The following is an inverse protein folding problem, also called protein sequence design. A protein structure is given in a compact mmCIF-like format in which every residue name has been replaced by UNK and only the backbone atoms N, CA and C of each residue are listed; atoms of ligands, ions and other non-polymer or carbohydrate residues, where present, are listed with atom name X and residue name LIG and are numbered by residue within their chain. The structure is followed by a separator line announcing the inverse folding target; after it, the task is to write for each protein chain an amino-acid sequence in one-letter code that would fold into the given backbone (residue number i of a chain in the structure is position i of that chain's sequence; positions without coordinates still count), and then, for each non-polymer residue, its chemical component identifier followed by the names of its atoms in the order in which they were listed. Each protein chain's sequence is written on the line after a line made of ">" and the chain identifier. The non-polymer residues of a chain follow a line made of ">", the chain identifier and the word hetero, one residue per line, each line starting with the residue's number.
data_IF_575075845938
#
_entry.id   IF_575075845938
#
_cell.length_a   1.000
_cell.length_b   1.000
_cell.length_c   1.000
_cell.angle_alpha   90.00
_cell.angle_beta   90.00
_cell.angle_gamma   90.00
#
_symmetry.space_group_name_H-M   'P 1'
#
loop_
_entity.id
_entity.type
_entity.pdbx_description
1 polymer ?
#
# COMPACT_ATOMS: atom_id res chain seq x y z
N UNK A 1 -30.84 -18.01 20.40
CA UNK A 1 -30.41 -16.80 19.66
C UNK A 1 -29.42 -17.34 17.90
N UNK A 2 -29.98 -16.92 17.44
CA UNK A 2 -28.80 -16.67 16.12
C UNK A 2 -27.80 -15.72 16.14
N UNK A 3 -26.75 -15.95 15.12
CA UNK A 3 -25.83 -15.39 15.32
C UNK A 3 -25.80 -13.57 14.78
N UNK A 4 -26.83 -13.97 13.70
CA UNK A 4 -27.42 -12.41 13.67
C UNK A 4 -27.98 -11.39 14.30
N UNK A 5 -28.64 -12.13 15.30
CA UNK A 5 -29.54 -11.38 16.45
C UNK A 5 -28.34 -11.07 17.54
N UNK A 6 -27.02 -11.63 17.81
CA UNK A 6 -26.26 -11.66 18.39
C UNK A 6 -25.45 -10.23 17.59
N UNK A 7 -24.83 -9.71 16.58
CA UNK A 7 -24.62 -9.84 16.06
C UNK A 7 -25.19 -7.94 16.03
N UNK A 8 -26.64 -7.67 15.68
CA UNK A 8 -27.22 -7.11 15.79
C UNK A 8 -27.36 -5.92 16.69
N UNK A 9 -27.08 -6.84 18.06
CA UNK A 9 -27.01 -6.13 19.29
C UNK A 9 -25.94 -5.51 19.86
N UNK A 10 -24.30 -6.20 19.09
CA UNK A 10 -22.79 -5.51 19.60
C UNK A 10 -22.82 -3.38 19.24
N UNK A 11 -22.14 -3.52 20.14
CA UNK A 11 -22.43 -1.99 20.21
C UNK A 11 -20.10 -1.86 20.37
N UNK A 12 -19.64 -3.08 20.86
CA UNK A 12 -18.34 -2.78 21.24
C UNK A 12 -17.69 -4.16 20.57
N UNK A 13 -16.70 -4.38 19.77
CA UNK A 13 -15.58 -5.00 19.29
C UNK A 13 -14.41 -5.54 20.19
N UNK A 14 -14.07 -6.24 20.68
CA UNK A 14 -12.92 -6.14 21.56
C UNK A 14 -12.35 -7.63 20.98
N UNK A 15 -10.96 -7.66 20.96
CA UNK A 15 -10.17 -8.25 19.87
C UNK A 15 -8.86 -8.84 20.83
N UNK A 16 -7.92 -10.15 20.75
CA UNK A 16 -7.03 -10.63 20.98
C UNK A 16 -5.80 -9.91 19.57
N UNK A 17 -4.98 -9.70 20.14
CA UNK A 17 -3.92 -9.10 18.94
C UNK A 17 -2.93 -10.63 18.48
N UNK A 18 -2.81 -11.38 19.04
CA UNK A 18 -1.26 -12.64 18.81
C UNK A 18 -2.09 -13.71 18.36
N UNK A 19 -2.42 -13.97 17.04
CA UNK A 19 -2.88 -15.35 16.72
C UNK A 19 -4.80 -14.63 16.21
N UNK A 20 -4.87 -13.49 16.38
CA UNK A 20 -6.34 -12.89 15.87
C UNK A 20 -5.81 -11.66 15.03
N UNK A 21 -5.52 -10.73 15.20
CA UNK A 21 -5.11 -9.86 14.40
C UNK A 21 -4.07 -9.65 13.48
N UNK A 22 -2.85 -10.83 14.09
CA UNK A 22 -1.66 -11.14 13.48
C UNK A 22 -2.25 -12.60 13.12
N UNK A 23 -0.78 -13.07 12.44
CA UNK A 23 -0.97 -14.66 12.54
C UNK A 23 -0.06 -15.82 13.17
N UNK A 24 0.37 -14.65 14.88
CA UNK A 24 0.08 -15.29 15.82
C UNK A 24 2.13 -15.44 15.95
N UNK A 25 2.85 -15.13 14.63
CA UNK A 25 4.24 -14.89 14.94
C UNK A 25 4.56 -13.83 15.41
N UNK A 26 5.78 -13.88 16.55
CA UNK A 26 6.55 -13.05 16.81
C UNK A 26 7.72 -12.95 15.79
N UNK A 27 8.18 -12.14 15.51
CA UNK A 27 9.52 -11.85 15.14
C UNK A 27 10.55 -10.94 15.78
N UNK A 28 11.76 -11.35 16.15
CA UNK A 28 12.55 -10.77 16.61
C UNK A 28 14.11 -10.72 16.53
N UNK A 29 14.16 -9.75 16.28
CA UNK A 29 15.95 -8.93 15.65
C UNK A 29 16.26 -8.16 16.46
N UNK A 30 17.89 -8.07 16.48
CA UNK A 30 18.22 -6.92 17.46
C UNK A 30 18.58 -5.93 16.75
N UNK A 31 18.17 -4.77 16.82
CA UNK A 31 18.60 -3.13 16.67
C UNK A 31 20.23 -3.00 16.66
N UNK A 32 20.25 -1.86 15.77
CA UNK A 32 21.72 -1.53 15.77
C UNK A 32 22.92 -1.66 16.74
N UNK A 33 21.81 -1.37 18.19
CA UNK A 33 22.09 -1.69 19.50
C UNK A 33 22.08 -2.50 20.12
N UNK A 34 21.66 -3.66 19.37
CA UNK A 34 21.50 -4.61 20.34
C UNK A 34 20.27 -5.13 21.06
N UNK A 35 19.48 -4.04 21.07
CA UNK A 35 18.19 -4.11 21.56
C UNK A 35 17.31 -5.23 20.79
N UNK A 36 16.74 -5.88 21.56
CA UNK A 36 15.86 -6.82 20.80
C UNK A 36 14.02 -6.14 20.63
N UNK A 37 14.10 -5.55 19.36
CA UNK A 37 12.60 -5.55 18.45
C UNK A 37 11.61 -6.30 18.31
N UNK A 38 10.25 -6.14 18.65
CA UNK A 38 9.45 -7.61 18.58
C UNK A 38 8.93 -6.38 17.05
N UNK A 39 8.81 -6.96 16.11
CA UNK A 39 7.40 -7.15 14.95
C UNK A 39 6.44 -7.87 14.80
N UNK A 40 5.09 -7.35 14.61
CA UNK A 40 3.89 -7.97 14.27
C UNK A 40 3.68 -7.97 12.85
N UNK A 41 3.08 -8.70 12.10
CA UNK A 41 1.96 -8.64 10.67
C UNK A 41 0.99 -8.35 11.57
N UNK A 42 0.36 -7.21 10.56
CA UNK A 42 -1.10 -6.90 10.49
C UNK A 42 -1.67 -7.24 8.84
N UNK A 43 -3.19 -7.22 9.08
CA UNK A 43 -3.68 -7.95 7.68
C UNK A 43 -4.21 -6.16 7.23
N UNK A 44 -4.01 -5.51 6.05
CA UNK A 44 -4.72 -4.40 5.78
C UNK A 44 -6.36 -4.48 5.40
N UNK A 45 -6.80 -5.59 5.13
CA UNK A 45 -7.89 -5.88 4.59
C UNK A 45 -8.93 -5.68 6.43
N UNK A 46 -8.35 -6.59 7.26
CA UNK A 46 -8.54 -6.40 8.88
C UNK A 46 -9.18 -4.90 9.62
N UNK A 47 -7.57 -3.96 8.67
CA UNK A 47 -7.29 -2.79 9.01
C UNK A 47 -8.38 -2.03 8.54
N UNK A 48 -9.03 -2.09 7.29
CA UNK A 48 -9.85 -0.82 6.41
C UNK A 48 -11.36 -1.42 7.27
N UNK A 49 -11.42 -2.83 7.45
CA UNK A 49 -12.65 -2.92 8.57
C UNK A 49 -13.03 -2.75 9.69
N UNK A 50 -12.14 -2.52 10.28
CA UNK A 50 -11.75 -1.63 11.91
C UNK A 50 -12.08 0.01 11.23
N UNK A 51 -11.81 0.86 10.53
CA UNK A 51 -12.06 2.37 10.31
C UNK A 51 -13.37 2.24 9.67
N UNK A 52 -14.06 1.43 9.15
CA UNK A 52 -15.62 1.38 9.13
C UNK A 52 -16.09 1.00 10.23
N UNK A 53 -16.44 0.13 11.02
CA UNK A 53 -16.93 0.01 12.20
C UNK A 53 -16.84 1.50 13.26
N UNK A 54 -15.57 1.94 13.27
CA UNK A 54 -15.56 3.31 13.76
C UNK A 54 -16.10 4.06 13.20
N UNK A 55 -15.90 4.52 12.13
CA UNK A 55 -16.91 5.86 10.90
C UNK A 55 -18.24 5.18 11.28
N UNK A 56 -18.69 4.18 11.37
CA UNK A 56 -20.41 4.06 11.90
C UNK A 56 -20.62 3.77 13.31
N UNK A 57 -19.58 4.68 14.37
CA UNK A 57 -19.94 4.85 15.52
C UNK A 57 -19.62 3.51 16.40
N UNK A 58 -19.41 2.08 15.79
CA UNK A 58 -18.86 1.01 16.39
C UNK A 58 -17.26 1.20 17.22
N UNK A 59 -17.78 0.81 18.40
CA UNK A 59 -16.24 0.88 19.42
C UNK A 59 -15.62 -0.21 19.25
N UNK A 60 -14.26 -0.27 18.79
CA UNK A 60 -13.40 -1.15 18.92
C UNK A 60 -12.14 -1.43 19.37
N UNK A 61 -11.40 -2.49 20.27
CA UNK A 61 -10.71 -1.91 20.52
C UNK A 61 -9.68 -3.61 21.04
N UNK A 62 -8.72 -3.62 21.61
CA UNK A 62 -7.79 -4.42 22.25
C UNK A 62 -7.42 -5.40 23.37
N UNK A 63 -7.47 -6.52 23.85
CA UNK A 63 -6.60 -6.66 25.01
C UNK A 63 -6.04 -7.65 24.96
N UNK A 64 -4.21 -7.69 25.17
CA UNK A 64 -3.29 -8.32 25.11
C UNK A 64 -2.50 -8.30 26.11
N UNK A 65 -1.66 -9.77 26.29
CA UNK A 65 -1.09 -10.06 26.96
C UNK A 65 0.49 -9.31 26.74
N UNK A 66 1.05 -8.77 25.73
CA UNK A 66 2.19 -8.24 25.43
C UNK A 66 1.78 -6.77 25.55
N UNK A 67 3.02 -6.09 25.79
CA UNK A 67 2.83 -4.87 25.38
C UNK A 67 4.09 -4.07 24.37
N UNK A 68 3.59 -3.25 23.57
CA UNK A 68 4.35 -2.87 22.29
C UNK A 68 3.99 -1.65 21.93
N UNK A 69 4.95 -1.07 21.22
CA UNK A 69 4.86 0.22 21.20
C UNK A 69 3.87 0.38 19.20
N UNK A 70 4.20 -1.06 18.32
CA UNK A 70 3.79 -1.70 17.45
C UNK A 70 2.06 -1.46 17.38
N UNK A 71 1.38 -2.73 18.63
CA UNK A 71 0.02 -2.61 18.51
C UNK A 71 -0.90 -1.07 19.07
N UNK A 72 0.21 0.03 19.93
CA UNK A 72 -0.34 1.64 19.83
C UNK A 72 -0.15 1.99 18.88
N UNK A 73 0.90 2.42 18.05
CA UNK A 73 0.55 2.83 16.71
C UNK A 73 -0.53 2.59 16.10
N UNK A 74 -0.39 0.78 15.77
CA UNK A 74 -1.60 0.35 14.86
C UNK A 74 -3.11 0.53 15.59
N UNK A 75 -3.12 0.86 16.73
CA UNK A 75 -4.31 1.30 17.58
C UNK A 75 -4.75 2.15 16.90
N UNK A 76 -4.40 3.46 17.07
CA UNK A 76 -4.50 4.82 16.47
C UNK A 76 -4.85 5.00 15.50
N UNK A 77 -3.68 4.30 14.18
CA UNK A 77 -4.57 4.44 12.93
C UNK A 77 -5.71 3.65 12.67
N UNK A 78 -6.06 3.02 13.31
CA UNK A 78 -7.22 2.02 13.24
C UNK A 78 -8.77 2.49 14.16
N UNK A 79 -8.66 3.93 14.96
CA UNK A 79 -9.23 4.66 15.66
C UNK A 79 -9.86 3.57 16.75
N UNK A 80 -9.12 2.73 17.49
CA UNK A 80 -9.60 2.19 18.25
C UNK A 80 -9.88 2.95 19.62
N UNK A 81 -10.69 2.43 20.18
CA UNK A 81 -11.34 3.66 21.60
C UNK A 81 -10.44 2.78 23.03
N UNK A 82 -10.33 1.58 22.47
CA UNK A 82 -9.48 1.04 23.77
C UNK A 82 -8.80 -0.18 23.53
N UNK A 83 -7.03 0.11 24.47
CA UNK A 83 -6.11 -0.40 24.41
C UNK A 83 -5.43 -1.01 25.43
N UNK A 84 -5.85 -1.79 25.78
CA UNK A 84 -5.27 -2.44 27.33
C UNK A 84 -4.03 -3.94 26.58
N UNK A 85 -3.04 -4.10 27.00
CA UNK A 85 -1.37 -4.35 27.11
C UNK A 85 -1.09 -4.91 28.07
N UNK A 86 -0.10 -6.13 28.01
CA UNK A 86 0.31 -6.43 29.54
C UNK A 86 -0.45 -7.21 30.18
N UNK A 87 -1.44 -7.88 30.05
CA UNK A 87 -2.27 -8.79 31.12
C UNK A 87 -2.42 -10.07 30.20
N UNK A 88 -2.59 -11.51 30.75
CA UNK A 88 -2.93 -12.50 30.16
C UNK A 88 -4.25 -12.98 30.76
N UNK A 89 -4.94 -11.98 31.56
CA UNK A 89 -5.78 -12.23 32.27
C UNK A 89 -6.74 -11.10 32.31
N UNK A 90 -7.99 -11.37 30.95
CA UNK A 90 -8.59 -10.44 30.14
C UNK A 90 -9.86 -9.88 30.79
N UNK A 91 -10.48 -10.65 31.66
CA UNK A 91 -11.96 -10.62 32.35
C UNK A 91 -12.11 -9.10 33.01
N UNK A 92 -10.78 -8.73 33.99
CA UNK A 92 -11.34 -7.47 34.86
C UNK A 92 -10.84 -6.30 33.89
N UNK A 93 -9.97 -6.49 32.52
CA UNK A 93 -10.05 -5.16 31.85
C UNK A 93 -11.56 -5.28 30.69
N UNK A 94 -12.44 -6.33 30.55
CA UNK A 94 -13.29 -6.13 29.92
C UNK A 94 -14.65 -5.74 30.39
N UNK A 95 -14.49 -5.99 32.12
CA UNK A 95 -15.45 -5.50 32.65
C UNK A 95 -15.27 -3.97 32.85
N UNK A 96 -14.27 -3.61 33.04
CA UNK A 96 -13.74 -2.38 33.28
C UNK A 96 -13.90 -1.45 31.83
N UNK A 97 -14.11 -2.22 30.82
CA UNK A 97 -14.27 -1.74 29.79
C UNK A 97 -15.69 -1.17 29.51
N UNK A 98 -16.59 -2.09 29.67
CA UNK A 98 -17.96 -2.59 29.41
C UNK A 98 -18.65 -1.35 30.67
N UNK A 99 -18.05 -1.20 31.73
CA UNK A 99 -18.45 0.08 32.80
C UNK A 99 -18.41 1.25 32.10
N UNK A 100 -17.42 1.11 31.83
CA UNK A 100 -16.82 2.93 31.05
C UNK A 100 -17.38 3.05 29.78
N UNK A 101 -18.03 2.37 29.22
CA UNK A 101 -18.74 2.39 27.94
C UNK A 101 -20.40 2.42 28.34
N UNK A 102 -20.89 1.88 29.36
CA UNK A 102 -21.92 1.46 30.21
C UNK A 102 -22.81 0.53 29.52
N UNK A 103 -22.26 -0.74 29.15
CA UNK A 103 -22.42 -1.46 28.14
C UNK A 103 -22.69 -2.95 28.88
N UNK A 104 -23.69 -3.57 28.50
CA UNK A 104 -23.64 -5.05 28.90
C UNK A 104 -23.23 -5.75 28.45
N UNK A 105 -23.07 -7.19 28.87
CA UNK A 105 -21.93 -8.04 27.91
C UNK A 105 -22.33 -8.67 26.63
N UNK A 106 -24.06 -8.84 26.74
CA UNK A 106 -24.43 -8.99 25.46
C UNK A 106 -24.24 -8.34 24.40
N UNK A 107 -24.29 -6.77 24.45
CA UNK A 107 -23.60 -5.67 23.40
C UNK A 107 -22.23 -5.79 22.72
N UNK A 108 -21.21 -6.64 23.82
CA UNK A 108 -20.20 -6.84 23.18
C UNK A 108 -19.53 -7.90 22.80
N UNK A 109 -19.09 -7.88 21.48
CA UNK A 109 -18.17 -9.45 20.53
C UNK A 109 -16.69 -9.26 21.08
N UNK A 110 -16.53 -10.55 21.69
CA UNK A 110 -14.63 -10.78 21.97
C UNK A 110 -14.29 -11.72 20.62
N UNK A 111 -13.10 -11.33 19.66
CA UNK A 111 -12.63 -12.46 18.96
C UNK A 111 -11.14 -12.81 19.85
N UNK A 112 -11.21 -13.99 19.89
CA UNK A 112 -9.81 -14.80 20.84
C UNK A 112 -9.16 -15.93 19.74
N UNK A 113 -8.26 -16.16 20.28
CA UNK A 113 -7.90 -17.85 19.60
C UNK A 113 -7.03 -18.58 20.33
N UNK A 114 -6.86 -17.78 21.86
CA UNK A 114 -6.29 -19.07 22.84
C UNK A 114 -6.95 -19.02 23.73
N UNK A 115 -6.63 -20.33 25.42
CA UNK A 115 -7.06 -20.65 26.67
C UNK A 115 -7.36 -19.43 27.49
N UNK A 116 -6.65 -17.97 26.83
CA UNK A 116 -6.45 -16.78 27.74
C UNK A 116 -7.90 -16.03 27.24
N UNK A 117 -8.18 -16.67 26.37
CA UNK A 117 -9.50 -15.15 25.92
C UNK A 117 -11.10 -15.97 26.05
N UNK A 118 -10.73 -17.23 26.85
CA UNK A 118 -11.64 -18.29 26.97
C UNK A 118 -12.53 -17.48 28.13
N UNK A 119 -12.27 -16.67 29.43
CA UNK A 119 -13.06 -16.42 30.28
C UNK A 119 -14.15 -14.91 29.67
N UNK A 120 -13.59 -14.07 28.50
CA UNK A 120 -14.06 -13.63 28.10
C UNK A 120 -15.35 -13.90 27.22
N UNK A 121 -14.80 -14.56 26.32
CA UNK A 121 -15.52 -15.15 25.59
C UNK A 121 -16.71 -16.17 25.76
N UNK A 122 -16.76 -16.27 27.14
CA UNK A 122 -17.68 -17.25 28.37
C UNK A 122 -19.25 -16.30 28.08
N UNK A 123 -18.04 -14.66 28.93
CA UNK A 123 -19.36 -13.41 29.35
C UNK A 123 -19.78 -12.42 28.40
N UNK A 124 -18.72 -12.70 26.68
CA UNK A 124 -19.55 -11.70 26.15
C UNK A 124 -20.52 -12.49 25.13
N UNK A 125 -21.92 -11.34 24.33
CA UNK A 125 -22.60 -11.43 23.66
C UNK A 125 -22.50 -11.84 22.14
N UNK A 126 -21.64 -11.67 21.87
CA UNK A 126 -21.24 -12.52 20.55
C UNK A 126 -19.33 -12.92 20.91
N UNK A 127 -18.76 -13.95 21.33
CA UNK A 127 -17.76 -14.63 21.18
C UNK A 127 -17.56 -15.32 19.90
N UNK A 128 -16.28 -14.80 19.03
CA UNK A 128 -15.82 -15.71 17.64
C UNK A 128 -14.67 -16.11 17.88
N UNK A 129 -14.26 -17.54 17.62
CA UNK A 129 -12.76 -18.00 17.25
C UNK A 129 -12.17 -17.79 15.91
N UNK A 130 -11.16 -17.64 16.04
CA UNK A 130 -10.40 -17.32 14.51
C UNK A 130 -10.40 -18.56 13.74
N UNK A 131 -10.24 -18.80 13.04
CA UNK A 131 -9.92 -20.59 12.49
C UNK A 131 -8.44 -20.99 12.46
N UNK A 132 -7.52 -20.42 12.81
CA UNK A 132 -6.67 -21.12 13.63
C UNK A 132 -6.61 -21.41 15.33
N UNK A 133 -7.97 -20.81 15.48
CA UNK A 133 -7.84 -20.91 17.56
C UNK A 133 -7.74 -22.23 17.92
N UNK A 134 -7.58 -22.79 19.07
CA UNK A 134 -7.15 -24.13 19.16
C UNK A 134 -8.25 -24.62 19.95
N UNK A 135 -8.28 -26.15 19.16
CA UNK A 135 -9.52 -26.85 19.28
C UNK A 135 -10.96 -26.50 20.32
N UNK A 136 -10.13 -26.33 21.81
CA UNK A 136 -10.73 -26.08 23.04
C UNK A 136 -11.48 -24.46 23.34
N UNK A 137 -10.59 -23.72 22.55
CA UNK A 137 -11.15 -22.58 22.42
C UNK A 137 -12.37 -22.18 21.65
N UNK A 138 -12.38 -23.01 20.53
CA UNK A 138 -13.45 -22.78 19.27
C UNK A 138 -14.88 -23.51 20.12
N UNK A 139 -14.81 -24.06 21.03
CA UNK A 139 -15.91 -24.80 22.16
C UNK A 139 -16.83 -23.61 22.70
N UNK A 140 -16.59 -22.92 23.15
CA UNK A 140 -16.40 -21.49 23.17
C UNK A 140 -17.46 -20.27 22.71
N UNK A 141 -16.93 -20.63 21.31
CA UNK A 141 -17.55 -19.52 20.13
C UNK A 141 -18.48 -19.80 19.97
N UNK A 142 -19.28 -18.60 19.36
CA UNK A 142 -20.81 -18.48 18.98
C UNK A 142 -20.78 -18.81 17.38
N UNK A 143 -19.20 -18.62 16.73
CA UNK A 143 -19.30 -18.66 15.85
C UNK A 143 -17.22 -18.94 15.36
N UNK A 144 -17.21 -19.35 14.69
CA UNK A 144 -15.56 -19.77 13.80
C UNK A 144 -15.43 -19.12 12.56
N UNK A 145 -14.65 -18.26 12.50
CA UNK A 145 -14.20 -17.29 10.87
C UNK A 145 -14.04 -18.50 10.04
N UNK A 146 -14.23 -18.20 9.03
CA UNK A 146 -13.28 -19.34 7.67
C UNK A 146 -11.50 -18.71 7.84
N UNK A 147 -11.80 -17.44 7.81
CA UNK A 147 -10.02 -16.82 7.65
C UNK A 147 -9.82 -16.98 8.93
N UNK A 148 -8.20 -17.13 8.86
CA UNK A 148 -7.24 -17.20 10.31
C UNK A 148 -7.09 -16.10 10.81
N UNK A 149 -6.55 -15.82 12.08
CA UNK A 149 -6.21 -14.56 12.29
C UNK A 149 -5.41 -13.88 11.18
N UNK A 150 -4.53 -12.95 11.03
CA UNK A 150 -3.63 -12.35 10.14
C UNK A 150 -4.30 -12.25 9.08
N UNK A 151 -5.52 -13.40 8.63
CA UNK A 151 -5.50 -13.01 7.48
C UNK A 151 -7.19 -12.69 7.05
N UNK A 152 -7.74 -11.95 7.04
CA UNK A 152 -8.86 -11.16 7.08
C UNK A 152 -9.97 -12.07 8.00
N UNK A 153 -9.65 -12.59 9.15
CA UNK A 153 -10.62 -13.04 10.41
C UNK A 153 -11.49 -11.62 10.39
N UNK A 154 -10.74 -10.97 11.43
CA UNK A 154 -11.27 -9.66 11.72
C UNK A 154 -12.42 -9.10 10.64
N UNK A 155 -12.18 -8.64 9.62
CA UNK A 155 -12.88 -8.27 8.63
C UNK A 155 -14.39 -8.96 8.07
N UNK A 156 -13.94 -10.49 8.22
CA UNK A 156 -15.14 -11.11 8.22
C UNK A 156 -15.91 -10.98 9.25
N UNK A 157 -15.68 -10.94 10.65
CA UNK A 157 -16.77 -10.57 11.85
C UNK A 157 -17.05 -8.75 11.71
N UNK A 158 -16.03 -7.80 10.70
CA UNK A 158 -16.70 -6.65 10.64
C UNK A 158 -17.98 -6.69 9.99
N UNK A 159 -17.77 -7.32 9.25
CA UNK A 159 -18.97 -7.55 7.90
C UNK A 159 -20.06 -7.95 8.54
N UNK A 160 -20.14 -9.16 9.12
CA UNK A 160 -21.33 -9.93 10.15
C UNK A 160 -21.91 -8.98 10.61
N UNK A 161 -20.73 -7.70 11.46
CA UNK A 161 -21.69 -6.72 12.22
C UNK A 161 -22.38 -5.93 11.67
N UNK A 162 -21.75 -5.24 10.33
CA UNK A 162 -22.27 -4.41 9.73
C UNK A 162 -23.73 -4.90 8.54
N UNK A 163 -23.66 -5.92 7.94
CA UNK A 163 -24.55 -6.08 7.33
C UNK A 163 -25.36 -6.55 8.12
N UNK A 164 -25.54 -7.31 9.74
CA UNK A 164 -26.49 -7.92 10.85
C UNK A 164 -27.12 -6.27 11.55
N UNK A 165 -26.29 -4.82 10.99
CA UNK A 165 -27.05 -3.87 11.35
C UNK A 165 -27.42 -2.93 10.08
N UNK A 166 -27.67 -3.39 8.96
CA UNK A 166 -28.25 -2.71 8.05
C UNK A 166 -27.19 -1.76 7.44
N UNK A 167 -25.59 -1.48 8.00
CA UNK A 167 -25.06 -0.40 7.80
C UNK A 167 -23.76 -1.07 6.94
N UNK A 168 -23.45 -2.34 6.32
CA UNK A 168 -23.05 -2.73 5.22
C UNK A 168 -23.65 -2.09 3.53
N UNK A 169 -25.01 -1.41 3.94
CA UNK A 169 -25.23 -0.76 2.57
C UNK A 169 -24.45 0.70 2.14
N UNK A 170 -24.30 1.15 3.31
CA UNK A 170 -23.34 2.40 3.98
C UNK A 170 -21.97 2.37 3.32
N UNK A 171 -21.36 1.29 3.62
CA UNK A 171 -19.70 1.19 3.85
C UNK A 171 -20.16 1.14 1.97
N UNK A 172 -20.78 0.47 1.25
CA UNK A 172 -20.98 0.24 -0.60
C UNK A 172 -21.18 1.56 -0.96
N UNK A 173 -21.81 2.48 -0.47
CA UNK A 173 -22.38 3.57 -0.85
C UNK A 173 -21.12 4.46 -1.19
N UNK A 174 -19.91 4.62 0.08
CA UNK A 174 -18.92 5.40 -0.05
C UNK A 174 -18.00 4.94 -1.23
N UNK A 175 -18.16 3.81 -1.75
CA UNK A 175 -17.08 2.94 -3.12
C UNK A 175 -17.88 3.74 -4.13
N UNK A 176 -19.08 3.46 -4.24
CA UNK A 176 -20.17 3.82 -5.85
C UNK A 176 -20.31 4.84 -5.57
N UNK A 177 -20.21 5.80 -4.66
CA UNK A 177 -20.54 7.49 -5.32
C UNK A 177 -19.31 7.68 -6.12
N UNK A 178 -18.39 7.25 -5.49
CA UNK A 178 -16.99 7.67 -6.55
C UNK A 178 -17.29 7.19 -7.80
N UNK A 179 -18.02 6.12 -8.20
CA UNK A 179 -18.51 6.27 -8.91
C UNK A 179 -19.86 6.91 -10.24
N UNK A 180 -19.90 7.20 -9.58
CA UNK A 180 -21.27 8.23 -9.80
C UNK A 180 -21.05 9.50 -10.10
N UNK A 181 -19.88 10.48 -9.47
CA UNK A 181 -18.98 11.13 -9.63
C UNK A 181 -18.93 11.66 -11.13
N UNK A 182 -18.74 10.50 -11.89
CA UNK A 182 -18.11 10.25 -13.19
C UNK A 182 -19.77 10.04 -14.36
N UNK A 183 -20.58 9.78 -13.56
CA UNK A 183 -21.42 10.06 -14.51
C UNK A 183 -22.53 11.14 -15.28
N UNK A 184 -22.13 12.31 -13.83
CA UNK A 184 -23.17 13.83 -14.09
C UNK A 184 -22.12 14.82 -14.88
N UNK A 185 -21.72 14.35 -15.77
CA UNK A 185 -20.66 15.41 -16.80
C UNK A 185 -20.77 15.02 -17.97
N UNK A 186 -21.41 14.41 -18.51
CA UNK A 186 -21.93 14.15 -20.14
C UNK A 186 -23.20 14.73 -20.34
N UNK A 187 -22.95 15.93 -21.75
CA UNK A 187 -24.03 15.94 -21.96
C UNK A 187 -25.00 15.67 -23.02
N UNK A 188 -26.48 15.58 -22.48
CA UNK A 188 -27.57 15.36 -23.00
C UNK A 188 -27.71 16.04 -24.27
N UNK A 189 -27.20 15.20 -25.32
CA UNK A 189 -27.25 15.94 -26.54
C UNK A 189 -27.20 14.52 -27.64
N UNK A 190 -28.27 14.09 -28.14
CA UNK A 190 -27.88 12.63 -29.33
C UNK A 190 -28.88 10.94 -29.18
N UNK A 191 -30.45 11.92 -29.16
CA UNK A 191 -31.53 10.91 -29.51
C UNK A 191 -31.02 10.66 -31.02
N UNK A 192 -30.55 8.97 -30.90
CA UNK A 192 -30.63 8.08 -32.21
C UNK A 192 -31.66 7.98 -32.54
N UNK A 193 -32.78 8.59 -33.27
CA UNK A 193 -34.34 7.69 -33.80
C UNK A 193 -33.48 6.68 -35.55
N UNK A 194 -33.78 5.35 -35.05
CA UNK A 194 -33.45 4.43 -36.05
C UNK A 194 -34.88 4.59 -37.18
N UNK A 195 -34.78 4.75 -38.04
CA UNK A 195 -36.09 4.02 -39.01
C UNK A 195 -35.44 4.34 -40.40
N UNK A 196 -35.99 3.00 -41.18
CA UNK A 196 -35.57 2.25 -41.85
C UNK A 196 -35.99 3.19 -43.64
N UNK A 197 -35.11 2.44 -44.92
CA UNK A 197 -35.16 3.68 -46.06
C UNK A 197 -36.49 3.70 -47.13
N UNK A 198 -36.29 4.67 -47.06
CA UNK A 198 -37.25 4.89 -48.79
C UNK A 198 -36.89 6.42 -49.36
N UNK A 199 -36.50 5.87 -50.80
CA UNK A 199 -36.80 6.53 -51.85
C UNK A 199 -36.42 8.24 -51.85
N UNK A 200 -35.61 8.56 -52.70
CA UNK A 200 -35.22 9.45 -53.88
C UNK A 200 -35.37 11.14 -53.57
N UNK A 201 -34.43 11.96 -54.04
CA UNK A 201 -34.65 12.80 -55.10
C UNK A 201 -34.62 13.98 -54.60
N UNK A 202 -33.92 14.94 -55.48
CA UNK A 202 -33.81 16.78 -55.73
C UNK A 202 -33.25 17.57 -54.89
N UNK A 203 -32.10 17.93 -55.20
CA UNK A 203 -31.61 19.13 -55.60
C UNK A 203 -31.64 20.60 -55.01
N UNK A 204 -30.92 21.51 -54.94
CA UNK A 204 -30.80 22.55 -54.66
C UNK A 204 -29.48 23.46 -54.48
N UNK A 205 -28.85 23.80 -55.35
CA UNK A 205 -27.55 25.17 -55.18
C UNK A 205 -28.12 25.89 -54.18
N UNK A 206 -27.14 26.64 -53.22
CA UNK A 206 -26.36 28.50 -53.14
C UNK A 206 -25.53 28.73 -52.79
N UNK A 207 -24.73 29.55 -53.59
CA UNK A 207 -23.26 29.61 -53.18
C UNK A 207 -22.73 30.63 -51.27
N UNK A 208 -21.94 29.77 -51.52
CA UNK A 208 -20.53 31.09 -51.15
C UNK A 208 -20.27 32.21 -49.98
N UNK A 209 -20.01 32.54 -49.61
CA UNK A 209 -18.77 33.04 -48.48
C UNK A 209 -18.80 34.60 -48.57
N UNK A 210 -18.41 35.39 -47.79
CA UNK A 210 -17.24 35.06 -46.56
C UNK A 210 -17.36 36.44 -45.53
N UNK A 211 -17.03 35.40 -44.14
CA UNK A 211 -16.94 37.15 -43.17
C UNK A 211 -16.20 36.73 -41.96
N UNK A 212 -14.85 36.58 -42.14
CA UNK A 212 -14.18 36.75 -41.00
C UNK A 212 -14.47 37.68 -39.96
N UNK A 213 -14.90 37.44 -38.97
CA UNK A 213 -14.26 38.41 -37.16
C UNK A 213 -13.83 37.36 -36.35
N UNK A 214 -12.66 37.52 -35.71
CA UNK A 214 -12.14 36.70 -35.08
C UNK A 214 -12.54 37.53 -33.46
N UNK A 215 -13.19 36.82 -32.86
CA UNK A 215 -14.03 36.99 -31.24
C UNK A 215 -12.84 35.85 -30.44
N UNK A 216 -12.20 36.47 -28.94
CA UNK A 216 -11.59 35.87 -28.29
C UNK A 216 -11.71 34.58 -27.95
N UNK A 217 -10.87 33.89 -27.91
CA UNK A 217 -10.94 32.32 -27.31
C UNK A 217 -11.75 32.43 -25.64
N UNK A 218 -12.61 31.09 -25.71
CA UNK A 218 -13.10 31.43 -24.24
C UNK A 218 -12.07 30.72 -23.03
N UNK A 219 -11.71 31.83 -22.38
CA UNK A 219 -11.07 31.97 -21.21
C UNK A 219 -11.25 29.84 -20.70
N UNK A 220 -10.35 28.95 -20.29
CA UNK A 220 -10.80 28.49 -19.85
C UNK A 220 -11.00 28.73 -18.37
N UNK A 221 -12.46 27.28 -18.16
CA UNK A 221 -13.05 27.29 -16.89
C UNK A 221 -11.73 27.08 -15.61
N UNK A 222 -11.41 28.05 -14.50
CA UNK A 222 -11.03 28.11 -13.96
C UNK A 222 -11.64 26.54 -13.25
N UNK A 223 -11.44 25.04 -13.27
CA UNK A 223 -11.98 23.70 -12.77
C UNK A 223 -11.36 24.08 -10.87
N UNK A 224 -12.18 23.47 -10.28
CA UNK A 224 -11.84 23.42 -8.97
C UNK A 224 -10.58 22.34 -8.83
N UNK A 225 -10.71 22.76 -7.29
CA UNK A 225 -9.25 22.14 -6.83
C UNK A 225 -9.30 20.73 -6.70
N UNK A 226 -10.44 19.81 -7.04
CA UNK A 226 -10.86 18.35 -6.61
C UNK A 226 -10.52 17.97 -8.54
N UNK A 227 -11.00 18.65 -9.42
CA UNK A 227 -10.65 18.30 -10.98
C UNK A 227 -9.28 18.41 -11.03
N UNK A 228 -8.39 19.62 -10.46
CA UNK A 228 -6.99 19.29 -10.51
C UNK A 228 -5.98 18.48 -9.94
N UNK A 229 -6.82 18.03 -8.96
CA UNK A 229 -6.64 16.87 -8.20
C UNK A 229 -6.46 15.50 -8.92
N UNK A 230 -7.79 15.31 -9.19
CA UNK A 230 -8.35 14.19 -9.73
C UNK A 230 -7.21 13.62 -11.34
N UNK A 231 -7.29 14.62 -12.31
CA UNK A 231 -6.37 14.62 -13.27
C UNK A 231 -4.75 14.57 -12.99
N UNK A 232 -4.18 14.98 -11.33
CA UNK A 232 -2.97 14.90 -11.16
C UNK A 232 -2.76 13.67 -10.70
N UNK A 233 -3.86 13.00 -10.05
CA UNK A 233 -3.69 11.48 -9.57
C UNK A 233 -3.94 10.47 -10.71
N UNK A 234 -5.12 10.61 -12.02
CA UNK A 234 -5.00 9.80 -13.22
C UNK A 234 -3.41 10.07 -13.83
N UNK A 235 -3.20 10.76 -13.94
CA UNK A 235 -1.57 11.32 -14.67
C UNK A 235 -0.40 10.36 -13.52
N UNK A 236 -0.46 10.74 -12.35
CA UNK A 236 0.19 9.58 -11.59
C UNK A 236 -0.04 8.46 -11.68
N UNK A 237 -1.52 7.67 -11.48
CA UNK A 237 -1.94 5.85 -11.91
C UNK A 237 -1.33 5.94 -13.03
N UNK A 238 -0.64 6.33 -14.39
CA UNK A 238 -0.70 6.02 -15.23
C UNK A 238 0.84 6.38 -15.26
N UNK A 239 1.68 6.87 -15.25
CA UNK A 239 3.10 6.85 -14.56
C UNK A 239 3.66 6.28 -13.71
N UNK A 240 2.91 5.45 -12.85
CA UNK A 240 3.05 4.73 -11.75
C UNK A 240 2.79 2.88 -13.20
N UNK A 241 2.10 2.96 -13.68
CA UNK A 241 1.66 1.27 -14.46
C UNK A 241 2.90 1.62 -15.94
N UNK A 242 2.98 2.85 -16.27
CA UNK A 242 4.40 2.93 -17.57
C UNK A 242 5.37 2.83 -16.47
N UNK A 243 5.55 3.30 -15.50
CA UNK A 243 7.07 2.52 -14.54
C UNK A 243 7.50 1.04 -14.34
N UNK A 244 6.60 0.46 -14.08
CA UNK A 244 6.61 -1.60 -13.37
C UNK A 244 7.23 -1.63 -15.03
N UNK A 245 6.44 -1.47 -15.80
CA UNK A 245 6.80 -1.78 -17.71
C UNK A 245 8.48 -1.67 -18.04
N UNK A 246 9.11 -0.08 -17.35
CA UNK A 246 10.14 0.03 -17.62
C UNK A 246 11.57 -0.29 -17.09
N UNK A 247 11.13 -1.18 -15.44
CA UNK A 247 12.53 -1.37 -14.92
C UNK A 247 13.59 -2.55 -16.05
N UNK A 248 14.43 -1.99 -15.04
CA UNK A 248 15.63 -3.54 -15.78
C UNK A 248 16.22 -3.85 -14.46
N UNK A 249 15.96 -4.55 -14.62
CA UNK A 249 16.68 -5.75 -13.94
C UNK A 249 18.05 -5.73 -13.33
N UNK A 250 18.76 -5.13 -11.76
CA UNK A 250 19.81 -4.98 -11.56
C UNK A 250 20.37 -6.10 -10.99
N UNK A 251 22.52 -6.11 -10.96
CA UNK A 251 22.66 -6.80 -10.28
C UNK A 251 22.09 -6.87 -8.75
N UNK A 252 22.19 -8.05 -7.72
CA UNK A 252 21.75 -8.02 -6.68
C UNK A 252 20.07 -8.39 -5.98
N UNK A 253 19.39 -7.87 -7.34
CA UNK A 253 17.94 -8.38 -7.30
C UNK A 253 17.56 -9.79 -7.03
N UNK A 254 16.77 -9.79 -6.32
CA UNK A 254 16.17 -11.56 -6.16
C UNK A 254 15.10 -11.69 -6.98
N UNK A 255 14.88 -12.73 -8.01
CA UNK A 255 13.99 -13.29 -9.01
C UNK A 255 13.15 -14.32 -8.73
N UNK A 256 12.39 -14.77 -8.54
CA UNK A 256 11.20 -15.84 -8.87
C UNK A 256 10.89 -15.73 -9.85
N UNK A 257 11.22 -16.95 -10.38
CA UNK A 257 11.42 -17.20 -11.50
C UNK A 257 10.43 -18.76 -11.66
N UNK A 258 9.28 -18.94 -12.17
CA UNK A 258 8.37 -20.02 -12.45
C UNK A 258 8.01 -20.13 -13.81
N UNK A 259 8.27 -21.85 -14.07
CA UNK A 259 7.92 -22.47 -15.32
C UNK A 259 6.23 -23.11 -15.21
N UNK A 260 5.95 -22.63 -16.19
CA UNK A 260 4.45 -23.44 -16.18
C UNK A 260 4.19 -24.62 -16.38
N UNK A 261 3.80 -25.62 -14.98
CA UNK A 261 3.57 -27.04 -15.40
C UNK A 261 4.86 -27.75 -15.01
N UNK A 262 5.99 -27.01 -14.74
CA UNK A 262 7.19 -27.73 -14.52
C UNK A 262 7.88 -27.20 -12.53
N UNK A 263 6.70 -28.03 -11.78
CA UNK A 263 7.17 -26.83 -10.47
C UNK A 263 9.11 -27.09 -9.98
N UNK A 264 9.10 -28.35 -10.38
CA UNK A 264 10.39 -28.73 -10.15
C UNK A 264 11.96 -27.80 -10.62
N UNK A 265 11.03 -26.82 -11.77
CA UNK A 265 12.53 -25.61 -12.31
C UNK A 265 12.05 -24.65 -11.63
N UNK A 266 10.81 -24.31 -11.23
CA UNK A 266 10.62 -22.94 -10.02
C UNK A 266 11.79 -22.52 -9.31
N UNK A 267 12.39 -21.59 -9.15
CA UNK A 267 13.36 -20.93 -8.28
C UNK A 267 13.50 -19.81 -7.77
N UNK A 268 14.25 -19.47 -7.03
CA UNK A 268 14.10 -17.96 -6.22
C UNK A 268 16.41 -17.93 -6.41
N UNK A 269 16.15 -17.51 -7.17
CA UNK A 269 17.64 -16.69 -7.53
C UNK A 269 17.85 -15.09 -7.69
N UNK A 270 18.99 -15.13 -6.96
CA UNK A 270 19.76 -13.64 -6.90
C UNK A 270 20.54 -13.35 -7.99
N UNK A 271 20.56 -12.01 -8.48
CA UNK A 271 21.22 -11.51 -9.73
C UNK A 271 22.60 -11.48 -9.18
N UNK A 272 23.39 -12.23 -10.44
CA UNK A 272 25.21 -11.99 -9.67
C UNK A 272 25.57 -10.77 -10.03
N UNK A 273 26.54 -10.08 -9.38
CA UNK A 273 27.14 -9.23 -9.79
C UNK A 273 27.48 -8.57 -11.52
N UNK A 274 28.05 -10.35 -12.14
CA UNK A 274 27.92 -10.48 -13.51
C UNK A 274 26.62 -9.91 -14.16
N UNK A 275 25.55 -10.11 -13.23
CA UNK A 275 24.05 -10.13 -13.92
C UNK A 275 23.62 -11.44 -14.78
N UNK A 276 23.94 -12.51 -14.02
CA UNK A 276 23.77 -13.82 -14.51
C UNK A 276 22.71 -14.48 -13.41
N UNK A 277 21.41 -15.00 -13.74
CA UNK A 277 20.60 -16.06 -13.02
C UNK A 277 21.41 -17.59 -13.58
N UNK A 278 21.25 -18.02 -12.36
CA UNK A 278 21.62 -19.72 -12.44
C UNK A 278 20.64 -20.54 -12.25
N UNK A 279 19.70 -21.46 -13.41
CA UNK A 279 18.34 -21.78 -13.76
C UNK A 279 18.71 -23.61 -14.04
N UNK A 280 17.90 -24.42 -13.33
CA UNK A 280 17.77 -25.49 -14.74
C UNK A 280 17.64 -25.58 -15.90
N UNK A 281 18.09 -26.61 -16.47
CA UNK A 281 18.19 -26.79 -17.56
C UNK A 281 18.77 -25.43 -18.58
N UNK A 282 18.55 -24.28 -18.05
CA UNK A 282 18.94 -23.33 -19.08
C UNK A 282 20.24 -23.01 -18.73
N UNK A 283 20.76 -23.06 -17.88
CA UNK A 283 22.17 -22.72 -16.80
C UNK A 283 22.38 -21.10 -16.66
N UNK A 284 23.18 -20.48 -17.58
CA UNK A 284 23.48 -19.33 -16.69
C UNK A 284 22.95 -18.36 -17.91
N UNK A 285 21.89 -18.17 -17.62
CA UNK A 285 21.22 -16.59 -17.76
C UNK A 285 21.37 -15.46 -17.82
N UNK A 286 21.92 -14.07 -18.62
CA UNK A 286 22.23 -12.76 -18.37
C UNK A 286 20.55 -12.14 -18.12
N UNK A 287 20.32 -11.58 -17.33
CA UNK A 287 19.10 -10.69 -16.99
C UNK A 287 18.90 -9.32 -16.25
N UNK A 288 20.26 -8.73 -16.17
CA UNK A 288 20.70 -7.32 -15.88
C UNK A 288 20.59 -6.30 -16.89
N UNK A 289 19.84 -5.56 -16.91
CA UNK A 289 19.96 -4.84 -17.64
C UNK A 289 18.59 -5.13 -18.78
N UNK A 290 17.86 -6.09 -18.66
CA UNK A 290 16.74 -6.27 -19.19
C UNK A 290 15.49 -5.99 -18.61
N UNK A 291 14.57 -5.58 -19.53
CA UNK A 291 13.01 -5.41 -18.73
C UNK A 291 12.47 -6.81 -18.24
N UNK A 292 11.44 -7.31 -17.57
CA UNK A 292 11.27 -8.42 -17.00
C UNK A 292 10.44 -9.23 -17.91
N UNK A 293 10.07 -8.89 -18.97
CA UNK A 293 9.31 -9.30 -20.34
C UNK A 293 10.70 -9.79 -21.06
N UNK A 294 11.50 -9.38 -21.37
CA UNK A 294 13.06 -8.99 -22.14
C UNK A 294 13.57 -10.46 -21.26
N UNK A 295 13.59 -10.53 -20.30
CA UNK A 295 14.67 -11.47 -19.84
C UNK A 295 13.59 -12.90 -19.76
N UNK A 296 12.10 -12.66 -19.58
CA UNK A 296 11.66 -13.62 -19.61
C UNK A 296 12.02 -14.55 -20.99
N UNK A 297 11.82 -13.86 -21.93
CA UNK A 297 11.94 -14.11 -23.11
C UNK A 297 13.16 -14.87 -23.83
N UNK A 298 14.58 -14.03 -22.65
CA UNK A 298 15.74 -14.69 -23.04
C UNK A 298 15.86 -16.61 -22.07
N UNK A 299 14.71 -16.29 -21.22
CA UNK A 299 15.02 -17.61 -20.11
C UNK A 299 14.27 -18.44 -21.20
N UNK A 300 13.13 -18.18 -21.62
CA UNK A 300 12.20 -18.48 -23.00
C UNK A 300 13.15 -19.61 -23.90
N UNK A 301 13.88 -18.73 -24.14
CA UNK A 301 14.84 -18.87 -25.70
C UNK A 301 15.52 -20.79 -25.08
N UNK A 302 16.53 -20.06 -23.95
CA UNK A 302 17.02 -21.32 -23.50
C UNK A 302 16.60 -22.73 -23.25
N UNK A 303 15.05 -22.29 -22.40
CA UNK A 303 14.27 -23.67 -22.10
C UNK A 303 13.74 -24.57 -23.27
N UNK A 304 13.36 -23.62 -24.29
CA UNK A 304 12.77 -24.46 -25.53
C UNK A 304 13.60 -25.99 -26.55
N UNK A 305 14.88 -26.08 -25.98
CA UNK A 305 15.66 -26.61 -25.84
C UNK A 305 15.39 -28.66 -25.35
N UNK A 306 15.01 -28.20 -23.84
CA UNK A 306 14.94 -28.88 -23.01
C UNK A 306 13.27 -29.46 -22.64
N UNK A 307 12.32 -28.18 -22.92
CA UNK A 307 11.00 -27.86 -22.39
C UNK A 307 10.02 -27.93 -23.98
N UNK A 308 8.94 -28.20 -23.86
CA UNK A 308 8.03 -28.26 -24.95
C UNK A 308 7.15 -27.59 -24.44
N UNK A 309 7.23 -26.06 -25.50
CA UNK A 309 6.49 -24.74 -25.51
C UNK A 309 6.59 -24.16 -23.88
N UNK A 310 7.71 -24.13 -23.18
CA UNK A 310 7.71 -23.53 -21.92
C UNK A 310 7.21 -22.04 -21.95
N UNK A 311 6.65 -21.75 -20.90
CA UNK A 311 5.86 -20.78 -20.19
C UNK A 311 6.43 -20.31 -18.79
N UNK A 312 7.68 -18.65 -19.46
CA UNK A 312 8.54 -18.07 -17.96
C UNK A 312 7.90 -17.41 -17.25
N UNK A 313 7.74 -17.00 -16.13
CA UNK A 313 6.98 -16.03 -15.45
C UNK A 313 8.16 -15.71 -14.60
N UNK A 314 8.58 -14.36 -14.64
CA UNK A 314 9.30 -14.01 -13.26
C UNK A 314 8.85 -12.84 -12.74
N UNK A 315 8.85 -12.77 -11.16
CA UNK A 315 8.52 -12.09 -10.59
C UNK A 315 9.78 -11.70 -9.67
N UNK A 316 9.87 -10.06 -9.38
CA UNK A 316 10.74 -9.39 -8.42
C UNK A 316 10.54 -9.62 -7.46
N UNK A 317 10.80 -10.62 -6.39
CA UNK A 317 10.40 -10.20 -4.81
C UNK A 317 11.30 -9.45 -4.14
N UNK A 318 12.78 -9.16 -4.42
CA UNK A 318 13.46 -7.88 -3.75
C UNK A 318 14.42 -7.03 -4.85
N UNK A 319 13.94 -6.00 -4.91
CA UNK A 319 14.97 -5.03 -5.21
C UNK A 319 16.16 -5.04 -5.11
N UNK A 320 17.10 -5.28 -5.62
CA UNK A 320 18.42 -4.70 -4.71
C UNK A 320 19.07 -3.41 -4.19
N UNK A 321 18.97 -3.59 -2.71
CA UNK A 321 19.32 -2.37 -2.17
C UNK A 321 20.23 -0.90 -2.80
N UNK A 322 19.27 -0.48 -3.56
CA UNK A 322 19.34 0.73 -4.21
C UNK A 322 19.56 1.93 -3.15
N UNK A 323 20.52 2.54 -2.77
CA UNK A 323 20.68 3.73 -1.63
C UNK A 323 21.40 4.72 -2.03
N UNK A 324 20.90 5.86 -1.48
CA UNK A 324 21.50 7.15 -1.54
C UNK A 324 22.08 7.59 -0.46
N UNK A 325 23.16 8.89 -0.07
CA UNK A 325 23.99 8.82 1.28
C UNK A 325 23.44 10.36 1.59
N UNK A 326 22.92 11.04 2.37
CA UNK A 326 22.60 12.56 2.67
C UNK A 326 23.67 12.92 3.82
N UNK A 327 24.39 13.51 3.78
CA UNK A 327 25.82 13.99 4.89
C UNK A 327 25.48 15.90 4.70
N UNK A 328 26.27 15.76 5.71
CA UNK A 328 26.13 17.62 6.41
C UNK A 328 24.84 17.78 7.26
N UNK A 329 24.74 18.87 6.98
CA UNK A 329 23.78 20.15 7.71
C UNK A 329 21.95 19.83 7.07
N UNK A 330 21.60 18.59 7.37
CA UNK A 330 19.88 18.42 7.70
C UNK A 330 19.74 17.86 8.92
N UNK A 331 19.01 17.16 8.88
CA UNK A 331 18.08 17.03 10.42
C UNK A 331 18.54 15.35 11.01
N UNK A 332 18.46 14.68 9.79
CA UNK A 332 19.09 13.36 9.97
C UNK A 332 20.00 12.92 8.67
N UNK A 333 20.88 13.11 8.97
CA UNK A 333 21.55 12.75 7.83
C UNK A 333 21.81 10.90 7.80
N UNK A 334 21.96 10.64 6.74
CA UNK A 334 22.18 9.02 6.89
C UNK A 334 22.06 8.07 5.01
N UNK A 335 21.87 7.16 5.59
CA UNK A 335 21.60 6.21 3.99
C UNK A 335 19.91 6.22 3.92
N UNK A 336 19.13 6.55 2.31
CA UNK A 336 18.06 6.29 2.39
C UNK A 336 17.57 5.56 0.86
N UNK A 337 16.79 4.92 1.22
CA UNK A 337 16.65 3.62 0.08
C UNK A 337 16.30 4.71 -1.28
N UNK A 338 16.86 4.21 -2.29
CA UNK A 338 16.45 5.02 -3.59
C UNK A 338 15.35 4.56 -4.08
N UNK A 339 13.81 4.71 -4.36
CA UNK A 339 12.87 4.17 -4.45
C UNK A 339 12.99 4.06 -6.26
N UNK A 340 12.57 2.20 -6.44
CA UNK A 340 12.25 1.78 -7.53
C UNK A 340 11.19 2.47 -7.98
N UNK A 341 10.86 3.18 -7.59
CA UNK A 341 8.87 3.23 -8.25
C UNK A 341 8.65 4.82 -9.11
N UNK A 342 9.99 5.54 -8.32
CA UNK A 342 10.22 6.65 -8.93
C UNK A 342 11.43 8.00 -9.00
N UNK A 343 11.88 8.52 -9.49
CA UNK A 343 13.28 9.29 -9.77
C UNK A 343 13.70 10.19 -8.45
N UNK A 344 14.09 9.56 -7.25
CA UNK A 344 14.46 10.37 -6.50
C UNK A 344 14.80 11.51 -7.16
N UNK A 345 14.32 13.10 -6.43
CA UNK A 345 15.47 14.06 -6.85
C UNK A 345 16.31 14.84 -5.63
N UNK A 346 17.27 15.58 -5.58
CA UNK A 346 18.21 15.98 -4.51
C UNK A 346 16.98 16.31 -3.34
N UNK A 347 15.99 17.49 -3.74
CA UNK A 347 15.46 17.97 -3.13
C UNK A 347 14.11 17.16 -1.99
N UNK A 348 13.44 15.98 -2.75
CA UNK A 348 13.21 15.01 -2.19
C UNK A 348 13.57 14.37 -1.53
N UNK A 349 15.10 13.54 -1.57
CA UNK A 349 16.28 12.83 -0.76
C UNK A 349 16.54 13.87 0.43
N UNK A 350 16.49 15.15 0.14
CA UNK A 350 16.84 15.98 1.62
C UNK A 350 15.74 16.29 2.23
N UNK A 351 14.42 16.47 2.04
CA UNK A 351 12.74 16.48 2.35
C UNK A 351 12.92 14.99 3.41
N UNK A 352 12.99 13.61 2.64
CA UNK A 352 13.01 12.48 3.44
C UNK A 352 13.98 12.58 4.63
N UNK A 353 15.74 13.09 4.52
CA UNK A 353 16.40 13.69 5.45
C UNK A 353 15.73 14.23 7.04
N UNK A 354 14.54 14.52 6.56
CA UNK A 354 14.05 16.03 7.35
C UNK A 354 13.70 17.12 6.97
N UNK A 355 14.39 17.63 5.95
CA UNK A 355 14.88 18.67 5.52
C UNK A 355 16.43 19.36 6.42
N UNK A 356 16.71 20.80 5.40
CA UNK A 356 17.86 21.10 6.05
C UNK A 356 18.17 21.66 7.38
N UNK A 357 18.94 21.79 8.59
CA UNK A 357 19.35 22.30 9.40
C UNK A 357 19.07 23.92 9.59
N UNK A 358 19.06 24.55 10.58
CA UNK A 358 18.83 25.84 10.51
C UNK A 358 20.78 26.34 10.09
N UNK A 359 21.95 25.87 9.84
CA UNK A 359 23.08 25.97 9.95
C UNK A 359 23.33 25.36 8.34
N UNK A 360 22.39 25.38 7.44
CA UNK A 360 22.59 24.48 6.16
C UNK A 360 22.91 25.96 5.20
N UNK A 361 24.02 25.93 4.42
CA UNK A 361 24.69 26.50 3.12
C UNK A 361 23.14 25.79 2.21
N UNK A 362 22.00 26.21 1.48
CA UNK A 362 21.41 25.35 0.86
C UNK A 362 21.46 25.31 -0.51
N UNK A 363 22.48 26.60 -0.89
CA UNK A 363 22.62 26.84 -1.95
C UNK A 363 23.89 26.53 -2.25
N UNK A 364 24.96 26.13 -1.71
CA UNK A 364 25.95 24.95 -1.85
C UNK A 364 25.95 23.62 -1.84
N UNK A 365 24.80 22.95 -1.47
CA UNK A 365 24.33 21.58 -1.39
C UNK A 365 25.39 20.96 -3.17
N UNK A 366 25.71 19.77 -3.10
CA UNK A 366 26.60 19.38 -4.31
C UNK A 366 25.81 17.67 -4.02
N UNK A 367 25.88 17.04 -5.35
CA UNK A 367 25.92 15.82 -5.32
C UNK A 367 27.19 15.20 -5.78
N UNK A 368 27.61 13.94 -5.40
CA UNK A 368 28.72 13.39 -5.89
C UNK A 368 28.65 11.84 -5.96
N UNK A 369 29.12 11.45 -7.54
CA UNK A 369 28.50 10.27 -8.24
C UNK A 369 29.52 9.75 -8.85
N UNK A 370 29.72 8.49 -8.60
CA UNK A 370 30.76 7.79 -9.14
C UNK A 370 30.27 6.84 -9.96
N UNK A 371 31.45 7.46 -11.25
CA UNK A 371 30.86 6.36 -12.78
C UNK A 371 32.25 6.15 -13.24
N UNK A 372 32.17 4.93 -13.19
CA UNK A 372 33.49 3.97 -13.45
C UNK A 372 34.80 4.61 -13.00
N UNK A 373 34.56 4.87 -11.68
CA UNK A 373 35.60 5.21 -10.86
C UNK A 373 36.17 6.36 -10.61
N UNK A 374 35.55 7.14 -11.37
CA UNK A 374 35.71 9.09 -11.69
C UNK A 374 34.38 9.26 -10.56
N UNK A 375 34.75 10.13 -9.68
CA UNK A 375 33.81 10.90 -9.17
C UNK A 375 33.53 12.58 -9.70
N UNK A 376 32.39 12.69 -9.82
CA UNK A 376 31.53 13.67 -10.65
C UNK A 376 30.77 14.48 -9.72
N UNK A 377 31.17 15.65 -9.56
CA UNK A 377 30.58 16.67 -8.42
C UNK A 377 29.32 17.64 -9.36
N UNK A 378 28.31 17.77 -8.74
CA UNK A 378 27.33 18.45 -9.35
C UNK A 378 26.87 19.81 -8.25
N UNK A 379 26.94 20.83 -9.02
CA UNK A 379 26.68 21.84 -7.40
C UNK A 379 25.24 22.46 -7.95
N UNK A 380 24.38 22.43 -6.79
CA UNK A 380 22.85 22.46 -6.89
C UNK A 380 22.60 23.59 -6.06
N UNK A 381 22.10 24.81 -6.86
CA UNK A 381 21.06 25.66 -6.30
C UNK A 381 19.42 25.37 -5.52
N UNK A 382 19.33 25.39 -4.44
CA UNK A 382 18.33 25.02 -4.12
C UNK A 382 17.32 25.78 -3.84
N UNK A 383 17.88 27.34 -4.20
CA UNK A 383 16.69 28.70 -4.13
C UNK A 383 16.02 28.74 -5.62
N UNK A 384 16.68 28.10 -6.60
CA UNK A 384 16.36 28.23 -7.79
C UNK A 384 15.69 27.39 -7.78
N UNK A 385 15.28 25.94 -7.33
CA UNK A 385 14.35 24.87 -7.41
C UNK A 385 13.24 25.44 -6.19
N UNK A 386 13.11 25.84 -5.35
CA UNK A 386 12.16 26.16 -3.95
C UNK A 386 12.14 27.66 -4.78
N UNK A 387 12.10 28.42 -4.72
CA UNK A 387 11.77 30.06 -4.77
C UNK A 387 11.49 30.39 -6.55
N UNK A 388 12.07 30.10 -6.94
CA UNK A 388 12.26 30.34 -8.72
C UNK A 388 11.13 29.43 -9.48
N UNK A 389 10.61 28.33 -8.43
CA UNK A 389 10.07 27.15 -9.39
C UNK A 389 10.86 25.97 -10.46
N UNK A 390 11.72 26.33 -10.66
CA UNK A 390 12.67 26.01 -11.93
C UNK A 390 12.93 24.42 -11.27
N UNK A 391 11.97 23.62 -11.84
CA UNK A 391 12.16 22.29 -11.27
C UNK A 391 13.06 21.15 -12.31
N UNK A 392 13.89 22.04 -13.24
CA UNK A 392 14.50 21.44 -14.21
C UNK A 392 15.96 21.47 -13.95
N UNK A 393 16.48 22.51 -12.64
CA UNK A 393 17.42 22.12 -11.83
C UNK A 393 17.06 21.54 -11.12
N UNK A 394 16.58 20.38 -10.59
CA UNK A 394 16.31 19.48 -9.43
C UNK A 394 17.29 18.12 -9.96
N UNK A 395 18.47 17.68 -9.88
CA UNK A 395 18.66 16.86 -10.28
C UNK A 395 18.74 15.24 -9.85
N UNK A 396 18.50 14.62 -10.56
CA UNK A 396 17.86 12.89 -10.36
C UNK A 396 18.93 12.15 -9.84
N UNK A 397 18.94 11.21 -8.77
CA UNK A 397 19.50 10.58 -8.08
C UNK A 397 19.72 9.24 -8.42
N UNK A 398 21.04 8.84 -8.21
CA UNK A 398 21.13 7.77 -8.79
C UNK A 398 21.74 6.39 -7.71
N UNK A 399 21.64 5.26 -7.77
CA UNK A 399 22.35 4.69 -7.29
C UNK A 399 23.78 4.71 -6.39
N UNK A 400 24.04 4.85 -5.22
CA UNK A 400 25.17 5.29 -4.58
C UNK A 400 25.49 7.23 -4.56
N UNK A 401 24.32 7.65 -5.33
CA UNK A 401 24.57 9.00 -5.24
C UNK A 401 24.89 9.61 -3.52
N UNK A 402 25.88 10.61 -3.25
CA UNK A 402 26.22 11.46 -2.25
C UNK A 402 25.84 12.95 -2.63
N UNK A 403 24.81 12.77 -1.27
CA UNK A 403 24.69 14.81 -1.36
C UNK A 403 25.44 14.79 -0.39
N UNK A 404 25.73 16.18 -0.06
CA UNK A 404 26.66 17.02 0.79
C UNK A 404 26.03 18.14 0.62
N UNK A 405 25.21 18.39 2.19
CA UNK A 405 24.94 19.53 2.60
C UNK A 405 25.87 20.45 3.32
N UNK A 406 26.77 21.41 3.32
CA UNK A 406 27.66 21.74 3.70
C UNK A 406 27.10 22.89 5.18
N UNK A 407 27.75 23.28 6.18
CA UNK A 407 27.15 23.77 7.11
C UNK A 407 27.38 25.71 6.60
N UNK A 408 26.83 27.13 6.34
CA UNK A 408 26.89 28.16 6.28
C UNK A 408 27.91 28.66 7.35
N UNK A 409 29.21 28.95 6.93
CA UNK A 409 30.10 29.77 7.60
C UNK A 409 29.87 31.69 7.38
N UNK A 410 29.85 32.19 8.37
CA UNK A 410 29.13 33.11 8.52
C UNK A 410 29.59 34.30 7.48
#
# INVERSE_FOLDING_TARGET
>A
MTLRERARRIRLLLMDVDGVLTDGLLYHFADVRGELVELKGFHSQDGVALVWLAERGLRTGVITGRASKGVEGRAKMLKMTHVVQGTTVKRPPFEAILKKEGLRPEQAAFIGDDLTDVPVMREAGLAVAVANARPEVKRFAHWVTRSRGGEGAVREVAELLLRSQGLWKDVLKTYSAAALLFAALLPLSGCVSFRLPGVAEAAGDVQAAPGTSQAPAPKAPAGTAEEKEAAAIQSALQLVQQQQTSYKISSADLLEITVYQEKDMDRKVRVSPEGLVSLPLAGQVKVAGLTVPQAETAVLEKLKRYVIDPQVTIFIQEYGNKQVYVLGEVKNPGSYPLPTEAPLTVLEAITLAGGFSQYAAADRTRVIRNKDGKSESFNIEISAITKHGDKSKDIRLLPNDVIVVPESFF
#
